data_IF_268186670707
#
_entry.id   IF_268186670707
#
_cell.length_a   1.000
_cell.length_b   1.000
_cell.length_c   1.000
_cell.angle_alpha   90.00
_cell.angle_beta   90.00
_cell.angle_gamma   90.00
#
_symmetry.space_group_name_H-M   'P 1'
#
loop_
_entity.id
_entity.type
_entity.pdbx_description
1 polymer ?
#
# COMPACT_ATOMS: atom_id res chain seq x y z
N UNK A 1 15.26 21.25 -26.50
CA UNK A 1 13.75 21.95 -25.65
C UNK A 1 14.22 21.26 -24.46
N UNK A 2 13.97 22.50 -23.85
CA UNK A 2 14.04 22.78 -22.62
C UNK A 2 12.71 22.96 -22.20
N UNK A 3 11.66 22.01 -21.95
CA UNK A 3 10.50 22.50 -21.53
C UNK A 3 10.36 22.15 -20.22
N UNK A 4 10.92 23.18 -19.43
CA UNK A 4 10.31 23.47 -17.90
C UNK A 4 9.24 24.59 -18.08
N UNK A 5 8.12 23.43 -18.31
CA UNK A 5 6.80 24.13 -18.26
C UNK A 5 6.96 24.31 -16.34
N UNK A 6 7.17 25.82 -16.31
CA UNK A 6 6.74 26.16 -14.70
C UNK A 6 5.51 25.72 -14.24
N UNK A 7 5.14 24.84 -13.88
CA UNK A 7 4.16 24.30 -12.93
C UNK A 7 4.31 25.39 -11.76
N UNK A 8 3.81 26.11 -11.96
CA UNK A 8 3.73 27.27 -10.18
C UNK A 8 2.77 26.68 -9.71
N UNK A 9 3.63 26.45 -8.47
CA UNK A 9 2.79 25.82 -7.26
C UNK A 9 2.72 23.93 -7.12
N UNK A 10 3.46 23.73 -7.86
CA UNK A 10 4.11 22.11 -7.76
C UNK A 10 4.86 21.36 -7.18
N UNK A 11 4.28 20.28 -6.06
CA UNK A 11 5.08 19.83 -4.96
C UNK A 11 5.68 18.96 -5.89
N UNK A 12 5.34 17.98 -7.08
CA UNK A 12 5.74 17.06 -8.02
C UNK A 12 6.27 17.20 -9.28
N UNK A 13 7.48 16.80 -8.74
CA UNK A 13 8.61 16.60 -10.50
C UNK A 13 9.07 15.83 -10.97
N UNK A 14 9.38 15.27 -12.34
CA UNK A 14 10.33 14.52 -12.77
C UNK A 14 11.67 14.10 -11.97
N UNK A 15 11.59 13.44 -11.30
CA UNK A 15 13.50 12.90 -10.37
C UNK A 15 14.30 12.83 -11.56
N UNK A 16 15.52 13.70 -11.67
CA UNK A 16 16.46 13.24 -12.68
C UNK A 16 17.18 12.25 -12.05
N UNK A 17 17.30 10.80 -12.45
CA UNK A 17 17.81 9.85 -12.19
C UNK A 17 19.10 9.80 -13.03
N UNK A 18 20.33 9.76 -12.50
CA UNK A 18 21.23 9.21 -12.63
C UNK A 18 21.89 8.24 -13.23
N UNK A 19 21.73 7.80 -14.28
CA UNK A 19 22.36 6.23 -14.73
C UNK A 19 23.75 5.88 -14.88
N UNK A 20 24.37 5.17 -14.72
CA UNK A 20 25.69 4.81 -14.66
C UNK A 20 25.83 3.67 -15.30
N UNK A 21 26.45 3.73 -16.43
CA UNK A 21 27.05 2.31 -17.38
C UNK A 21 28.03 1.58 -16.08
N UNK A 22 27.91 0.06 -16.48
CA UNK A 22 28.90 -0.38 -15.76
C UNK A 22 29.25 -1.45 -16.84
N UNK A 23 30.73 -1.66 -16.87
CA UNK A 23 31.55 -2.89 -17.46
C UNK A 23 31.20 -4.11 -16.35
N UNK A 24 30.69 -3.98 -15.80
CA UNK A 24 30.26 -5.99 -15.30
C UNK A 24 29.53 -6.44 -15.80
N UNK A 25 29.78 -7.40 -16.32
CA UNK A 25 29.08 -8.39 -17.14
C UNK A 25 28.17 -9.21 -16.36
N UNK A 26 26.67 -9.62 -16.73
CA UNK A 26 25.87 -9.81 -15.63
C UNK A 26 25.80 -11.84 -16.09
N UNK A 27 26.62 -12.65 -15.61
CA UNK A 27 26.63 -14.03 -15.62
C UNK A 27 24.97 -14.75 -15.85
N UNK A 28 24.46 -14.30 -14.89
CA UNK A 28 22.93 -15.12 -15.02
C UNK A 28 22.14 -14.55 -15.62
N UNK A 29 22.00 -13.38 -16.61
CA UNK A 29 21.33 -13.26 -17.70
C UNK A 29 19.94 -13.97 -17.76
N UNK A 30 18.90 -13.68 -17.97
CA UNK A 30 17.63 -14.01 -18.31
C UNK A 30 17.67 -15.15 -19.64
N UNK A 31 18.72 -15.02 -20.48
CA UNK A 31 18.85 -15.77 -21.48
C UNK A 31 19.10 -17.26 -20.91
N UNK A 32 19.73 -17.93 -19.56
CA UNK A 32 19.89 -19.05 -19.18
C UNK A 32 18.92 -19.40 -18.07
N UNK A 33 18.03 -18.95 -18.22
CA UNK A 33 17.01 -19.48 -16.89
C UNK A 33 15.88 -20.01 -17.38
N UNK A 34 15.61 -19.76 -18.74
CA UNK A 34 14.81 -20.86 -19.29
C UNK A 34 14.17 -22.35 -18.89
N UNK A 35 13.40 -22.21 -17.82
CA UNK A 35 12.84 -23.55 -17.77
C UNK A 35 11.70 -23.72 -16.64
N UNK A 36 12.50 -23.74 -15.14
CA UNK A 36 11.25 -23.60 -14.10
C UNK A 36 11.85 -22.78 -13.14
N UNK A 37 11.55 -21.39 -13.45
CA UNK A 37 11.49 -19.77 -12.47
C UNK A 37 10.75 -20.72 -11.36
N UNK A 38 10.28 -20.81 -10.63
CA UNK A 38 9.49 -20.71 -9.28
C UNK A 38 9.26 -19.06 -9.10
N UNK A 39 8.33 -18.42 -8.89
CA UNK A 39 8.48 -16.96 -8.50
C UNK A 39 8.61 -16.79 -7.22
N UNK A 40 10.17 -17.14 -6.57
CA UNK A 40 10.44 -16.79 -5.42
C UNK A 40 11.02 -15.21 -5.25
N UNK A 41 11.20 -14.34 -4.36
CA UNK A 41 11.48 -13.45 -3.76
C UNK A 41 11.82 -13.11 -2.52
N UNK A 42 12.81 -12.57 -2.42
CA UNK A 42 13.38 -12.25 -1.16
C UNK A 42 13.20 -11.04 -0.66
N UNK A 43 12.19 -10.30 0.82
CA UNK A 43 12.35 -9.10 0.80
C UNK A 43 12.98 -9.57 2.61
N UNK A 44 13.55 -7.99 2.27
CA UNK A 44 13.88 -7.25 3.59
C UNK A 44 13.67 -6.04 3.99
N UNK A 45 13.78 -5.27 5.32
CA UNK A 45 13.50 -3.87 5.58
C UNK A 45 14.67 -3.79 6.59
N UNK A 46 15.51 -2.98 6.46
CA UNK A 46 16.94 -2.32 7.21
C UNK A 46 16.47 -2.22 8.58
N UNK A 47 15.25 -1.51 8.78
CA UNK A 47 14.95 -1.37 10.44
C UNK A 47 14.79 -2.71 11.28
N UNK A 48 14.57 -3.11 10.41
CA UNK A 48 13.70 -4.93 10.96
C UNK A 48 15.11 -6.15 10.16
N UNK A 49 16.36 -6.00 11.01
CA UNK A 49 17.36 -6.80 10.46
C UNK A 49 17.32 -8.47 10.33
N UNK A 50 16.85 -8.23 11.25
CA UNK A 50 16.25 -9.58 11.78
C UNK A 50 15.22 -10.83 10.71
N UNK A 51 14.45 -9.43 10.64
CA UNK A 51 13.43 -10.20 9.52
C UNK A 51 13.24 -10.33 7.89
N UNK A 52 14.18 -11.60 7.82
CA UNK A 52 14.08 -11.88 6.45
C UNK A 52 13.02 -12.72 5.67
N UNK A 53 12.18 -12.20 4.38
CA UNK A 53 11.30 -12.57 4.37
C UNK A 53 11.30 -13.62 2.69
N UNK A 54 11.18 -14.93 2.74
CA UNK A 54 10.83 -15.34 1.43
C UNK A 54 9.74 -15.39 0.64
N UNK A 55 9.53 -15.56 -0.37
CA UNK A 55 8.24 -15.71 -0.39
C UNK A 55 8.52 -16.38 -1.55
N UNK A 56 7.08 -17.34 -1.89
CA UNK A 56 7.14 -18.26 -2.99
C UNK A 56 5.80 -17.67 -3.31
N UNK A 57 5.55 -17.34 -4.90
CA UNK A 57 4.29 -16.74 -5.42
C UNK A 57 3.78 -15.50 -4.92
N UNK A 58 4.30 -14.95 -3.94
CA UNK A 58 3.74 -13.91 -3.24
C UNK A 58 2.91 -13.99 -2.42
N UNK A 59 3.43 -15.15 -1.55
CA UNK A 59 2.71 -16.23 -0.39
C UNK A 59 4.31 -16.18 0.88
N UNK A 60 4.50 -15.72 2.01
CA UNK A 60 5.74 -16.55 2.89
C UNK A 60 5.81 -17.53 2.39
N UNK A 61 7.34 -18.34 2.29
CA UNK A 61 7.57 -19.83 2.46
C UNK A 61 7.11 -20.55 3.32
N UNK A 62 6.56 -21.74 3.32
CA UNK A 62 5.75 -22.40 3.82
C UNK A 62 4.19 -21.99 4.41
N UNK A 63 3.55 -21.19 3.51
CA UNK A 63 2.83 -21.07 3.35
C UNK A 63 1.72 -22.30 2.26
N UNK A 64 1.13 -22.84 3.06
CA UNK A 64 -0.01 -23.53 2.01
C UNK A 64 -0.59 -22.87 0.65
N UNK A 65 -0.29 -23.67 -0.02
CA UNK A 65 -1.40 -23.16 -1.34
C UNK A 65 -2.70 -23.84 -1.46
N UNK A 66 -3.34 -24.86 -0.29
CA UNK A 66 -4.28 -25.29 -0.63
C UNK A 66 -5.49 -24.80 0.54
N UNK A 67 -4.61 -24.45 1.28
CA UNK A 67 -5.53 -22.96 2.78
C UNK A 67 -5.62 -21.41 2.32
N UNK A 68 -6.34 -20.88 2.54
CA UNK A 68 -7.03 -19.61 2.74
C UNK A 68 -5.43 -18.73 3.73
N UNK A 69 -5.21 -18.24 2.90
CA UNK A 69 -3.69 -17.36 3.07
C UNK A 69 -4.45 -16.80 5.05
N UNK A 70 -3.77 -17.36 5.46
CA UNK A 70 -3.66 -17.00 6.91
C UNK A 70 -3.12 -15.86 7.28
N UNK A 71 -3.03 -14.79 8.59
CA UNK A 71 -2.55 -13.62 8.64
C UNK A 71 -1.49 -13.62 8.57
N UNK A 72 -0.33 -14.23 9.41
CA UNK A 72 0.91 -15.07 9.54
C UNK A 72 1.53 -15.15 8.23
N UNK A 73 0.89 -15.53 7.54
CA UNK A 73 2.00 -16.39 6.25
C UNK A 73 1.21 -15.36 4.90
N UNK A 74 1.03 -13.52 5.25
CA UNK A 74 1.03 -12.54 4.36
C UNK A 74 2.40 -12.46 4.31
N UNK A 75 3.01 -11.67 3.02
CA UNK A 75 4.06 -10.72 3.14
C UNK A 75 3.49 -9.85 3.97
N UNK A 76 4.58 -9.49 4.37
CA UNK A 76 4.74 -7.73 5.18
C UNK A 76 4.45 -6.07 4.12
N UNK A 77 5.03 -6.85 2.82
CA UNK A 77 4.84 -5.86 1.77
C UNK A 77 3.61 -6.53 0.80
N UNK A 78 2.68 -7.10 1.67
CA UNK A 78 1.50 -6.90 1.07
C UNK A 78 0.32 -5.59 1.39
N UNK A 79 -0.47 -5.69 0.18
CA UNK A 79 -1.42 -4.47 0.36
C UNK A 79 -2.10 -4.22 1.84
N UNK A 80 -2.61 -5.20 2.36
CA UNK A 80 -3.25 -5.20 3.65
C UNK A 80 -2.11 -5.20 4.76
N UNK A 81 -1.13 -5.15 4.81
CA UNK A 81 -0.42 -4.97 5.98
C UNK A 81 0.51 -3.83 5.79
N UNK A 82 0.47 -3.19 4.60
CA UNK A 82 1.07 -1.54 4.52
C UNK A 82 -0.29 -0.87 4.59
N UNK A 83 -1.67 -1.34 4.21
CA UNK A 83 -2.91 -0.69 4.72
C UNK A 83 -2.54 -0.16 6.22
N UNK A 84 -2.77 -1.57 6.34
CA UNK A 84 -2.50 -1.30 8.41
C UNK A 84 -1.56 -0.36 9.02
N UNK A 85 -0.46 -1.13 8.58
CA UNK A 85 0.83 -0.18 8.86
C UNK A 85 0.58 1.64 8.86
N UNK A 86 0.09 1.88 7.23
CA UNK A 86 -0.06 3.60 7.22
C UNK A 86 -1.18 3.74 8.39
N UNK A 87 -2.56 2.83 8.76
CA UNK A 87 -3.52 3.34 9.61
C UNK A 87 -2.48 3.40 10.91
N UNK A 88 -2.23 2.45 11.47
CA UNK A 88 -1.57 2.72 12.69
C UNK A 88 -0.49 3.58 12.71
N UNK A 89 0.31 4.05 11.54
CA UNK A 89 1.41 5.19 11.59
C UNK A 89 0.96 6.64 11.55
N UNK A 90 -0.54 6.54 11.00
CA UNK A 90 -1.15 8.00 11.46
C UNK A 90 -2.10 8.18 12.57
N UNK A 91 -2.42 7.17 13.40
CA UNK A 91 -2.61 7.26 14.39
C UNK A 91 -1.88 7.47 15.56
N UNK A 92 -0.32 7.67 15.53
CA UNK A 92 0.77 7.66 16.00
C UNK A 92 0.98 9.65 16.01
N UNK A 93 0.90 9.83 14.85
CA UNK A 93 1.60 11.48 14.76
C UNK A 93 0.37 12.11 15.33
N UNK A 94 1.43 13.43 15.72
CA UNK A 94 0.76 14.61 16.49
C UNK A 94 -0.31 15.24 15.71
N UNK A 95 -1.97 15.75 16.23
CA UNK A 95 -2.98 16.43 15.37
C UNK A 95 -2.07 17.96 14.65
N UNK A 96 -0.86 18.44 15.06
CA UNK A 96 -0.42 19.30 14.74
C UNK A 96 0.20 19.13 13.21
N UNK A 97 0.35 17.92 13.15
CA UNK A 97 0.97 17.17 11.39
C UNK A 97 -0.11 17.31 10.64
N UNK A 98 -1.88 17.54 10.79
CA UNK A 98 -2.44 16.88 10.40
C UNK A 98 -3.36 18.93 9.58
N UNK A 99 -2.78 19.73 10.55
CA UNK A 99 -3.20 21.11 10.81
C UNK A 99 -3.34 21.59 9.25
N UNK A 100 -2.34 21.22 8.12
CA UNK A 100 -2.44 21.62 6.87
C UNK A 100 -2.36 20.67 5.73
N UNK A 101 -3.58 19.55 6.14
CA UNK A 101 -4.26 18.62 5.48
C UNK A 101 -5.38 19.03 5.54
N UNK A 102 -5.86 19.67 4.11
CA UNK A 102 -7.32 19.47 4.05
C UNK A 102 -8.08 18.10 4.34
N UNK A 103 -8.09 16.74 4.54
CA UNK A 103 -8.47 15.47 4.61
C UNK A 103 -8.35 15.32 5.70
N UNK A 104 -7.77 16.06 6.86
CA UNK A 104 -7.79 15.98 8.10
C UNK A 104 -9.11 15.19 8.68
N UNK A 105 -10.52 16.35 8.24
CA UNK A 105 -11.40 15.80 8.80
C UNK A 105 -12.21 14.92 7.96
N UNK A 106 -11.91 13.96 7.09
CA UNK A 106 -12.30 12.94 6.42
C UNK A 106 -11.46 11.59 7.43
N UNK A 107 -9.95 11.71 7.27
CA UNK A 107 -9.30 10.80 8.24
C UNK A 107 -9.70 10.69 9.61
N UNK A 108 -10.08 11.89 10.33
CA UNK A 108 -10.82 11.76 11.40
C UNK A 108 -12.30 10.49 11.39
N UNK A 109 -12.75 10.99 10.59
CA UNK A 109 -14.09 10.05 10.42
C UNK A 109 -13.51 8.16 10.35
N UNK A 110 -12.06 8.10 9.57
CA UNK A 110 -11.84 6.99 9.14
C UNK A 110 -11.19 6.41 10.41
N UNK A 111 -10.23 7.29 11.27
CA UNK A 111 -9.99 6.75 12.37
C UNK A 111 -10.29 6.51 13.49
N UNK A 112 -11.25 7.32 13.80
CA UNK A 112 -12.16 7.49 15.08
C UNK A 112 -13.58 6.19 14.72
N UNK A 113 -13.57 5.25 15.84
CA UNK A 113 -14.54 4.43 16.34
C UNK A 113 -15.57 5.22 16.20
N UNK A 114 -16.81 5.16 15.45
CA UNK A 114 -18.21 5.71 15.60
C UNK A 114 -18.56 5.23 17.49
N UNK A 115 -18.38 5.95 18.25
CA UNK A 115 -18.93 6.60 19.31
C UNK A 115 -20.66 6.09 19.28
N UNK A 116 -21.06 4.66 18.75
CA UNK A 116 -22.47 4.41 18.83
C UNK A 116 -22.59 4.72 20.34
N UNK A 117 -23.06 5.94 20.74
CA UNK A 117 -24.09 5.98 21.96
C UNK A 117 -25.03 4.65 22.00
N UNK A 118 -24.58 3.64 22.47
CA UNK A 118 -25.60 2.49 22.81
C UNK A 118 -26.02 2.36 24.67
N UNK A 119 -26.51 3.09 24.94
CA UNK A 119 -26.88 2.80 26.24
C UNK A 119 -27.77 1.55 26.89
N UNK A 120 -26.76 0.66 26.47
CA UNK A 120 -27.67 -0.98 26.73
C UNK A 120 -26.38 -1.90 27.37
N UNK A 121 -26.78 -2.31 28.59
CA UNK A 121 -26.27 -3.16 29.65
C UNK A 121 -24.76 -4.18 28.82
N UNK A 122 -23.88 -3.85 29.50
CA UNK A 122 -22.88 -4.69 29.09
C UNK A 122 -22.96 -5.95 30.02
N UNK A 123 -23.02 -7.16 28.58
CA UNK A 123 -22.41 -8.76 29.21
C UNK A 123 -20.94 -8.66 28.38
N UNK A 124 -19.80 -8.99 29.45
CA UNK A 124 -18.53 -9.53 29.09
C UNK A 124 -18.25 -10.42 27.70
N UNK A 125 -17.42 -10.05 27.76
CA UNK A 125 -16.42 -10.83 26.32
C UNK A 125 -16.20 -10.15 24.94
N UNK A 126 -16.66 -9.52 24.75
CA UNK A 126 -16.79 -8.90 23.09
C UNK A 126 -15.14 -7.83 23.14
N UNK A 127 -14.31 -8.57 22.21
CA UNK A 127 -13.32 -8.08 21.41
C UNK A 127 -14.40 -7.07 20.72
N UNK A 128 -14.02 -5.74 20.81
CA UNK A 128 -14.78 -4.82 20.07
C UNK A 128 -13.85 -4.66 18.64
N UNK A 129 -14.69 -5.46 18.05
CA UNK A 129 -13.78 -5.30 16.48
C UNK A 129 -14.12 -3.48 15.85
N UNK A 130 -13.16 -2.68 15.38
CA UNK A 130 -13.17 -1.60 15.06
C UNK A 130 -13.56 -2.47 13.83
N UNK A 131 -15.23 -1.87 13.44
CA UNK A 131 -15.56 -1.80 11.84
C UNK A 131 -15.53 -0.57 11.63
N UNK A 132 -14.20 -0.21 11.08
CA UNK A 132 -13.49 0.71 9.35
C UNK A 132 -14.09 -0.17 8.63
N UNK A 133 -15.56 0.84 8.24
CA UNK A 133 -15.97 0.72 6.87
C UNK A 133 -14.85 1.18 5.63
N UNK A 134 -13.97 1.76 5.95
CA UNK A 134 -13.10 2.24 5.22
C UNK A 134 -12.15 1.22 4.76
N UNK A 135 -12.53 1.05 2.70
CA UNK A 135 -11.52 0.57 2.38
C UNK A 135 -10.12 1.16 1.80
N UNK A 136 -9.58 0.55 1.79
CA UNK A 136 -7.87 0.73 0.83
C UNK A 136 -8.04 1.62 -0.35
N UNK A 137 -9.13 1.08 -0.97
CA UNK A 137 -9.58 1.74 -2.11
C UNK A 137 -9.54 3.70 -1.58
N UNK A 138 -10.70 3.73 -0.90
CA UNK A 138 -10.87 5.26 -0.37
C UNK A 138 -9.55 5.80 0.13
N UNK A 139 -8.69 5.27 1.37
CA UNK A 139 -7.71 5.73 1.88
C UNK A 139 -6.30 6.09 1.15
N UNK A 140 -6.24 5.31 -0.53
CA UNK A 140 -5.98 5.95 -1.40
C UNK A 140 -6.01 6.95 -1.74
N UNK A 141 -7.60 6.98 -2.42
CA UNK A 141 -8.08 7.72 -2.54
C UNK A 141 -8.10 9.50 -1.92
N UNK A 142 -7.85 9.57 -0.83
CA UNK A 142 -7.38 10.39 0.57
C UNK A 142 -5.88 11.50 -0.47
N UNK A 143 -5.10 10.66 -0.70
CA UNK A 143 -3.95 11.40 -1.32
C UNK A 143 -4.52 12.32 -2.50
N UNK A 144 -4.86 13.06 -2.93
CA UNK A 144 -5.89 14.28 -3.92
C UNK A 144 -4.25 14.61 -4.83
N UNK A 145 -3.34 15.44 -3.97
CA UNK A 145 -2.53 15.58 -4.96
C UNK A 145 -1.38 14.77 -5.86
N UNK A 146 -1.40 13.51 -4.97
CA UNK A 146 -0.34 11.98 -5.86
C UNK A 146 -1.45 12.24 -6.58
N UNK A 147 -2.63 11.78 -6.52
CA UNK A 147 -3.59 11.06 -7.77
C UNK A 147 -3.82 12.27 -8.60
N UNK A 148 -3.54 13.48 -8.66
CA UNK A 148 -3.51 14.39 -9.51
C UNK A 148 -2.24 14.37 -10.48
N UNK A 149 -0.97 13.99 -9.90
CA UNK A 149 0.50 14.26 -10.40
C UNK A 149 0.34 13.15 -11.29
N UNK A 150 -0.54 11.86 -10.52
CA UNK A 150 -0.23 10.43 -11.11
C UNK A 150 -1.29 10.39 -12.43
N UNK A 151 -2.12 10.98 -12.27
CA UNK A 151 -3.26 11.33 -13.38
C UNK A 151 -2.92 12.04 -14.68
N UNK A 152 -1.79 13.16 -14.41
CA UNK A 152 -1.34 14.00 -15.68
C UNK A 152 0.32 13.23 -15.68
N UNK A 153 0.66 12.37 -14.99
CA UNK A 153 1.64 11.27 -15.78
C UNK A 153 0.88 10.11 -16.96
N UNK A 154 0.01 9.55 -16.54
CA UNK A 154 -0.68 8.65 -17.60
C UNK A 154 -0.98 9.56 -18.48
N UNK A 155 -1.71 10.79 -18.64
CA UNK A 155 -2.11 11.18 -19.71
C UNK A 155 -0.52 11.81 -20.85
N UNK A 156 0.08 11.88 -20.48
CA UNK A 156 1.59 12.42 -20.77
C UNK A 156 2.81 11.54 -21.20
N UNK A 157 2.78 10.60 -20.72
CA UNK A 157 4.09 9.41 -20.59
C UNK A 157 3.44 7.95 -20.81
N UNK A 158 2.82 7.61 -20.82
CA UNK A 158 2.16 6.31 -20.95
C UNK A 158 0.99 6.53 -22.33
N UNK A 159 1.06 5.66 -23.21
CA UNK A 159 -0.09 5.60 -23.98
C UNK A 159 -0.88 4.37 -23.60
N UNK A 160 -0.73 3.47 -22.98
CA UNK A 160 -1.25 1.91 -22.85
C UNK A 160 -1.21 1.61 -21.33
N UNK A 161 -0.84 2.23 -20.14
CA UNK A 161 -1.08 2.11 -18.94
C UNK A 161 -1.98 1.22 -18.95
N UNK A 162 -1.64 0.03 -17.92
CA UNK A 162 -2.72 -1.19 -17.84
C UNK A 162 -3.08 -0.95 -16.79
N UNK A 163 -4.42 -0.35 -15.97
CA UNK A 163 -4.48 -0.58 -14.47
C UNK A 163 -5.16 -1.60 -13.61
N UNK A 164 -5.09 -2.40 -12.59
CA UNK A 164 -5.33 -3.71 -12.38
C UNK A 164 -6.93 -2.83 -11.88
N UNK A 165 -7.70 -4.08 -11.66
CA UNK A 165 -9.25 -3.95 -11.22
C UNK A 165 -9.42 -3.23 -9.71
N UNK A 166 -10.22 -2.54 -9.69
CA UNK A 166 -10.09 -1.54 -8.59
C UNK A 166 -11.29 -2.36 -7.63
N UNK A 167 -12.11 -3.06 -8.02
CA UNK A 167 -12.51 -4.50 -7.04
C UNK A 167 -11.12 -4.75 -6.23
N UNK A 168 -10.60 -5.46 -6.35
CA UNK A 168 -8.62 -5.62 -5.90
C UNK A 168 -8.62 -4.51 -4.65
N UNK A 169 -9.55 -3.39 -4.60
CA UNK A 169 -8.75 -2.25 -3.22
C UNK A 169 -9.92 -2.35 -2.95
N UNK A 170 -10.97 -3.01 -2.52
CA UNK A 170 -12.12 -3.27 -1.75
C UNK A 170 -12.18 -3.82 -0.69
N UNK A 171 -11.35 -3.59 0.12
CA UNK A 171 -11.25 -4.74 1.89
C UNK A 171 -11.24 -3.48 2.59
N UNK A 172 -11.23 -3.79 3.96
CA UNK A 172 -11.24 -3.03 4.95
C UNK A 172 -9.57 -3.12 5.73
N UNK A 173 -9.06 -2.65 6.63
CA UNK A 173 -7.78 -2.64 7.35
C UNK A 173 -7.50 -4.38 7.60
N UNK A 174 -8.24 -5.20 7.89
CA UNK A 174 -8.24 -6.27 8.22
C UNK A 174 -7.75 -7.74 6.98
N UNK A 175 -8.59 -6.73 5.52
CA UNK A 175 -8.48 -7.33 4.28
C UNK A 175 -9.49 -8.35 4.43
N UNK A 176 -10.53 -7.93 5.23
CA UNK A 176 -12.08 -8.41 4.25
C UNK A 176 -12.80 -7.49 3.42
N UNK A 177 -13.13 -8.43 2.59
CA UNK A 177 -13.70 -7.97 1.20
C UNK A 177 -15.22 -7.05 1.43
N UNK A 178 -15.40 -5.71 1.22
CA UNK A 178 -16.91 -4.85 1.54
C UNK A 178 -17.14 -4.81 0.50
N UNK A 179 -18.77 -5.67 -0.07
CA UNK A 179 -19.24 -5.84 -0.69
C UNK A 179 -20.45 -4.41 -0.56
N UNK A 180 -20.50 -3.72 -1.44
CA UNK A 180 -21.44 -2.37 -1.44
C UNK A 180 -21.80 -2.60 -2.49
#
# INVERSE_FOLDING_TARGET
MDRRDKFDGVRYQLHPIQIYETSLQFEFSKEGMTLQSEKEGISWIASEPLITEVLVNGCKAGASSKQPIQSRSRSRLCKVSMFKSSVDLWKTLPESAFSKLEQYSTLNRVLRPSESEDDGERNGNGVTQENTTTTYGEWKGLAKEYNEAKKCLLANAFQNWVRGDKALAKFNIHGDLIVV
#
